data_IF_747649650895
#
_entry.id   IF_747649650895
#
_cell.length_a   1.000
_cell.length_b   1.000
_cell.length_c   1.000
_cell.angle_alpha   90.00
_cell.angle_beta   90.00
_cell.angle_gamma   90.00
#
_symmetry.space_group_name_H-M   'P 1'
#
loop_
_entity.id
_entity.type
_entity.pdbx_description
1 polymer ?
#
# COMPACT_ATOMS: atom_id res chain seq x y z
N UNK A 1 -31.05 -8.55 8.83
CA UNK A 1 -30.10 -7.47 9.72
C UNK A 1 -28.85 -7.13 8.22
N UNK A 2 -27.96 -8.33 8.12
CA UNK A 2 -26.77 -7.70 7.35
C UNK A 2 -26.60 -6.75 6.24
N UNK A 3 -27.40 -7.40 5.51
CA UNK A 3 -28.00 -6.54 3.92
C UNK A 3 -28.33 -5.11 4.17
N UNK A 4 -29.29 -4.89 5.45
CA UNK A 4 -29.03 -3.57 5.73
C UNK A 4 -28.48 -2.36 6.14
N UNK A 5 -27.25 -2.72 7.06
CA UNK A 5 -26.12 -2.16 7.48
C UNK A 5 -25.17 -2.34 6.28
N UNK A 6 -25.07 -3.16 5.09
CA UNK A 6 -23.99 -2.85 3.90
C UNK A 6 -24.58 -1.68 3.15
N UNK A 7 -26.19 -1.60 2.94
CA UNK A 7 -26.79 -0.56 2.31
C UNK A 7 -26.70 0.98 2.78
N UNK A 8 -26.97 1.04 4.45
CA UNK A 8 -26.83 1.96 5.03
C UNK A 8 -25.21 2.88 5.33
N UNK A 9 -24.26 1.66 5.14
CA UNK A 9 -23.14 2.02 5.04
C UNK A 9 -22.61 2.33 3.57
N UNK A 10 -23.14 1.56 2.44
CA UNK A 10 -23.01 2.50 0.99
C UNK A 10 -23.64 3.62 0.89
N UNK A 11 -24.70 4.21 1.81
CA UNK A 11 -25.46 5.44 1.76
C UNK A 11 -24.52 6.53 2.50
N UNK A 12 -24.32 6.13 3.53
CA UNK A 12 -23.69 7.07 4.14
C UNK A 12 -21.85 7.47 3.74
N UNK A 13 -21.34 6.45 3.05
CA UNK A 13 -20.48 6.25 1.80
C UNK A 13 -20.48 7.77 0.75
N UNK A 14 -21.62 7.28 -0.35
CA UNK A 14 -22.40 8.27 -1.06
C UNK A 14 -22.44 9.62 -0.33
N UNK A 15 -22.64 10.33 1.06
CA UNK A 15 -22.99 11.33 1.65
C UNK A 15 -21.97 12.08 1.84
N UNK A 16 -20.92 11.09 2.19
CA UNK A 16 -19.60 11.61 2.76
C UNK A 16 -18.34 11.81 1.12
N UNK A 17 -18.96 10.98 0.45
CA UNK A 17 -18.11 11.62 -1.07
C UNK A 17 -18.30 13.07 -1.17
N UNK A 18 -16.96 13.66 -1.51
CA UNK A 18 -17.05 15.11 -1.95
C UNK A 18 -17.65 15.16 -3.51
N UNK A 19 -17.29 14.54 -4.50
CA UNK A 19 -17.58 14.46 -5.75
C UNK A 19 -18.91 14.70 -5.73
N UNK A 20 -19.66 13.61 -5.02
CA UNK A 20 -21.37 13.01 -4.53
C UNK A 20 -22.18 14.31 -4.19
N UNK A 21 -20.84 15.81 -3.20
CA UNK A 21 -21.75 16.97 -2.43
C UNK A 21 -22.30 17.27 -3.36
N UNK A 22 -21.87 18.30 -4.59
CA UNK A 22 -22.48 18.85 -5.42
C UNK A 22 -24.21 18.65 -5.63
N UNK A 23 -23.76 17.39 -6.41
CA UNK A 23 -25.11 16.65 -6.96
C UNK A 23 -26.56 16.54 -5.57
N UNK A 24 -26.07 16.20 -4.42
CA UNK A 24 -26.63 16.15 -2.99
C UNK A 24 -27.41 17.79 -2.65
N UNK A 25 -26.27 18.36 -2.92
CA UNK A 25 -27.00 19.79 -2.53
C UNK A 25 -27.92 20.14 -3.24
N UNK A 26 -27.86 20.13 -4.80
CA UNK A 26 -28.90 20.43 -5.88
C UNK A 26 -29.83 19.86 -5.96
N UNK A 27 -29.87 18.26 -5.12
CA UNK A 27 -31.10 17.69 -4.89
C UNK A 27 -31.51 18.15 -3.61
N UNK A 28 -31.07 18.40 -2.75
CA UNK A 28 -31.32 19.01 -1.42
C UNK A 28 -32.36 20.33 -1.72
N UNK A 29 -31.21 21.15 -2.25
CA UNK A 29 -31.81 22.71 -2.68
C UNK A 29 -33.54 22.65 -3.46
N UNK A 30 -33.46 21.68 -4.50
CA UNK A 30 -34.46 21.38 -5.30
C UNK A 30 -36.12 21.27 -4.71
N UNK A 31 -35.70 19.92 -3.53
CA UNK A 31 -36.75 19.57 -2.56
C UNK A 31 -37.31 20.76 -1.71
N UNK A 32 -36.59 22.05 -1.06
CA UNK A 32 -36.58 22.32 -0.29
C UNK A 32 -37.39 24.06 -1.32
N UNK A 33 -37.27 24.20 -2.52
CA UNK A 33 -37.79 24.88 -3.84
C UNK A 33 -39.11 24.88 -3.50
N UNK A 34 -39.27 23.32 -4.18
CA UNK A 34 -40.43 22.54 -4.59
C UNK A 34 -41.95 22.47 -2.96
N UNK A 35 -40.84 22.35 -2.03
CA UNK A 35 -41.61 22.16 -0.92
C UNK A 35 -41.78 23.65 -0.47
N UNK A 36 -40.90 24.55 -0.41
CA UNK A 36 -41.23 26.36 -0.38
C UNK A 36 -42.54 26.39 -0.96
N UNK A 37 -42.42 26.60 -2.15
CA UNK A 37 -43.44 26.68 -3.70
C UNK A 37 -44.80 26.33 -3.20
N UNK A 38 -44.99 25.16 -2.55
CA UNK A 38 -46.30 24.43 -2.34
C UNK A 38 -46.83 24.64 -0.97
N UNK A 39 -45.80 25.35 0.06
CA UNK A 39 -46.15 25.77 1.51
C UNK A 39 -46.62 26.99 1.15
N UNK A 40 -45.92 28.03 0.29
CA UNK A 40 -46.32 29.57 0.06
C UNK A 40 -47.30 29.86 -0.64
N UNK A 41 -47.87 28.92 -1.86
CA UNK A 41 -48.64 28.64 -3.29
C UNK A 41 -49.52 27.58 -3.20
N UNK A 42 -50.27 27.05 -1.92
CA UNK A 42 -51.16 25.96 -1.84
C UNK A 42 -51.84 26.09 -3.12
N UNK A 43 -52.69 27.11 -3.67
CA UNK A 43 -53.81 27.28 -4.78
C UNK A 43 -53.47 27.60 -5.70
N UNK A 44 -52.02 28.27 -5.72
CA UNK A 44 -52.04 28.65 -7.39
C UNK A 44 -50.20 28.35 -7.86
N UNK A 45 -50.20 27.46 -6.92
CA UNK A 45 -49.13 26.57 -7.99
C UNK A 45 -49.16 25.17 -8.66
N UNK A 46 -49.15 25.47 -9.92
CA UNK A 46 -49.89 24.50 -11.00
C UNK A 46 -48.77 22.93 -10.49
N UNK A 47 -49.72 22.59 -10.04
CA UNK A 47 -48.67 20.62 -9.86
C UNK A 47 -47.58 20.25 -11.24
N UNK A 48 -48.06 20.87 -12.41
CA UNK A 48 -46.69 21.06 -13.59
C UNK A 48 -45.50 21.43 -13.25
N UNK A 49 -45.89 23.16 -12.52
CA UNK A 49 -44.29 24.18 -11.90
C UNK A 49 -43.64 22.71 -11.21
N UNK A 50 -44.42 22.48 -10.07
CA UNK A 50 -43.82 21.96 -9.10
C UNK A 50 -43.01 20.73 -9.66
N UNK A 51 -43.64 19.67 -10.60
CA UNK A 51 -43.67 18.46 -11.45
C UNK A 51 -42.08 19.01 -11.66
N UNK A 52 -42.23 19.91 -12.26
CA UNK A 52 -41.19 20.13 -13.60
C UNK A 52 -39.61 20.45 -13.43
N UNK A 53 -39.55 21.33 -12.16
CA UNK A 53 -38.72 21.16 -11.11
C UNK A 53 -38.36 20.27 -10.38
N UNK A 54 -39.31 19.68 -9.86
CA UNK A 54 -38.23 17.81 -9.15
C UNK A 54 -37.70 17.28 -10.65
N UNK A 55 -38.29 16.54 -11.51
CA UNK A 55 -38.35 16.56 -12.27
C UNK A 55 -36.49 16.71 -13.31
N UNK A 56 -36.37 18.01 -13.52
CA UNK A 56 -35.28 18.62 -13.83
C UNK A 56 -34.10 18.45 -12.55
N UNK A 57 -34.71 19.15 -11.89
CA UNK A 57 -33.15 18.82 -10.43
C UNK A 57 -32.95 17.41 -10.46
N UNK A 58 -34.13 16.30 -10.12
CA UNK A 58 -34.05 14.70 -10.67
C UNK A 58 -32.79 14.25 -11.86
N UNK A 59 -33.43 15.38 -12.81
CA UNK A 59 -32.48 14.62 -13.87
C UNK A 59 -31.09 15.42 -14.22
N UNK A 60 -30.55 16.55 -13.61
CA UNK A 60 -29.79 16.96 -13.77
C UNK A 60 -28.72 16.26 -12.49
N UNK A 61 -29.57 15.76 -11.14
CA UNK A 61 -28.36 15.14 -10.21
C UNK A 61 -27.98 13.77 -11.03
N UNK A 62 -28.97 12.54 -11.54
CA UNK A 62 -29.04 12.35 -12.25
C UNK A 62 -27.93 11.98 -12.89
N UNK A 63 -28.12 12.71 -14.04
CA UNK A 63 -26.75 12.93 -15.35
C UNK A 63 -25.61 13.16 -14.65
N UNK A 64 -25.30 14.15 -13.43
CA UNK A 64 -24.03 14.74 -12.83
C UNK A 64 -23.30 12.80 -12.01
N UNK A 65 -24.31 12.36 -10.87
CA UNK A 65 -24.32 11.33 -9.97
C UNK A 65 -23.57 10.23 -11.42
N UNK A 66 -24.32 10.03 -13.09
CA UNK A 66 -23.81 8.91 -13.79
C UNK A 66 -22.76 9.55 -14.04
N UNK A 67 -22.44 11.01 -14.84
CA UNK A 67 -21.18 11.04 -14.88
C UNK A 67 -19.61 11.35 -14.11
N UNK A 68 -20.24 11.29 -12.54
CA UNK A 68 -19.08 11.05 -11.79
C UNK A 68 -18.53 9.37 -11.49
N UNK A 69 -19.84 8.50 -11.54
CA UNK A 69 -19.62 6.80 -11.48
C UNK A 69 -18.91 6.70 -12.50
N UNK A 70 -19.47 7.02 -13.75
CA UNK A 70 -18.55 6.84 -15.05
C UNK A 70 -17.14 6.84 -15.36
N UNK A 71 -17.32 8.34 -15.10
CA UNK A 71 -15.36 8.77 -14.87
C UNK A 71 -14.75 8.67 -13.90
N UNK A 72 -15.08 7.92 -12.86
CA UNK A 72 -14.81 7.44 -11.57
C UNK A 72 -14.16 5.69 -12.03
N UNK A 73 -15.39 5.03 -12.61
CA UNK A 73 -15.00 3.77 -13.18
C UNK A 73 -14.01 3.81 -14.72
N UNK A 74 -14.22 4.57 -15.62
CA UNK A 74 -13.03 4.75 -16.41
C UNK A 74 -12.16 5.29 -16.03
N UNK A 75 -11.33 6.13 -15.21
CA UNK A 75 -10.06 5.97 -14.43
C UNK A 75 -9.71 5.22 -13.67
N UNK A 76 -10.72 4.32 -12.73
CA UNK A 76 -9.96 3.44 -12.47
C UNK A 76 -9.92 1.77 -13.48
N UNK A 77 -10.55 2.19 -14.60
CA UNK A 77 -10.65 0.61 -15.10
C UNK A 77 -9.57 0.89 -16.81
N UNK A 78 -9.01 2.00 -16.93
CA UNK A 78 -8.00 2.49 -17.63
C UNK A 78 -6.34 2.22 -16.12
N UNK A 79 -6.45 2.48 -15.39
CA UNK A 79 -5.48 2.08 -14.34
C UNK A 79 -5.20 0.84 -14.39
N UNK A 80 -6.07 0.31 -13.99
CA UNK A 80 -6.25 -1.63 -14.08
C UNK A 80 -5.37 -2.03 -14.87
N UNK A 81 -5.85 -1.50 -16.35
CA UNK A 81 -5.05 -1.73 -17.55
C UNK A 81 -3.95 -1.99 -17.88
N UNK A 82 -3.46 -0.59 -17.26
CA UNK A 82 -2.29 -0.32 -17.55
C UNK A 82 -1.01 -1.07 -16.65
N UNK A 83 -1.68 -0.81 -15.26
CA UNK A 83 -0.98 -1.96 -14.29
C UNK A 83 -1.33 -2.35 -13.13
N UNK A 84 -1.67 -3.89 -13.43
CA UNK A 84 -2.01 -4.88 -13.31
C UNK A 84 -0.35 -5.42 -12.72
N UNK A 85 0.29 -6.17 -11.96
CA UNK A 85 1.09 -6.53 -11.21
C UNK A 85 1.88 -7.66 -12.68
N UNK A 86 1.06 -8.34 -13.41
CA UNK A 86 1.57 -9.40 -14.24
C UNK A 86 1.79 -8.84 -15.32
N UNK A 87 1.10 -7.35 -15.60
CA UNK A 87 1.48 -6.67 -16.83
C UNK A 87 2.91 -6.08 -16.63
N UNK A 88 2.93 -5.27 -15.42
CA UNK A 88 4.29 -5.05 -15.12
C UNK A 88 5.72 -5.90 -15.30
N UNK A 89 5.18 -7.42 -14.19
CA UNK A 89 6.25 -8.36 -14.57
C UNK A 89 6.80 -8.69 -15.84
N UNK A 90 5.78 -8.51 -16.67
CA UNK A 90 5.79 -8.93 -18.46
C UNK A 90 6.49 -8.01 -18.79
N UNK A 91 6.62 -6.73 -18.68
CA UNK A 91 7.55 -5.73 -19.26
C UNK A 91 8.65 -5.72 -18.77
N UNK A 92 9.50 -6.41 -17.60
CA UNK A 92 10.52 -5.93 -17.28
C UNK A 92 10.86 -7.24 -17.46
N UNK A 93 10.22 -8.18 -17.47
CA UNK A 93 10.56 -9.84 -18.28
C UNK A 93 12.23 -9.90 -18.46
N UNK A 94 13.43 -10.46 -17.81
CA UNK A 94 14.68 -10.34 -18.59
C UNK A 94 15.56 -8.84 -18.22
N UNK A 95 15.02 -7.73 -17.63
CA UNK A 95 15.44 -6.69 -17.41
C UNK A 95 15.99 -6.81 -16.16
N UNK A 96 15.08 -6.91 -14.53
CA UNK A 96 15.08 -7.51 -13.13
C UNK A 96 14.79 -8.10 -12.89
N UNK A 97 15.51 -8.97 -11.98
CA UNK A 97 15.56 -10.13 -11.41
C UNK A 97 14.48 -10.09 -10.61
N UNK A 98 12.73 -10.25 -10.71
CA UNK A 98 11.63 -10.43 -10.54
C UNK A 98 11.82 -11.28 -9.00
N UNK A 99 11.08 -10.97 -8.02
CA UNK A 99 10.56 -12.44 -7.00
C UNK A 99 9.83 -13.69 -7.55
N UNK A 100 10.39 -14.64 -7.10
CA UNK A 100 9.61 -15.63 -7.62
C UNK A 100 8.64 -16.20 -6.57
N UNK A 101 7.85 -16.18 -6.41
CA UNK A 101 7.34 -16.74 -5.15
C UNK A 101 7.01 -18.11 -5.37
N UNK A 102 7.99 -18.93 -5.44
CA UNK A 102 7.95 -20.08 -5.68
C UNK A 102 7.51 -21.34 -4.53
N UNK A 103 8.11 -20.61 -3.26
CA UNK A 103 7.97 -21.47 -2.39
C UNK A 103 6.03 -21.18 -1.41
N UNK A 104 5.65 -19.64 -1.77
CA UNK A 104 4.09 -19.90 -1.47
C UNK A 104 3.45 -20.65 -2.44
N UNK A 105 3.74 -20.58 -3.81
CA UNK A 105 2.77 -21.53 -5.23
C UNK A 105 2.96 -23.11 -4.25
N UNK A 106 4.24 -23.71 -3.95
CA UNK A 106 4.48 -25.17 -3.57
C UNK A 106 3.64 -25.45 -1.77
N UNK A 107 3.14 -24.34 -1.31
CA UNK A 107 2.85 -24.41 0.22
C UNK A 107 1.00 -24.02 0.18
N UNK A 108 0.84 -23.45 -1.16
CA UNK A 108 -1.26 -22.94 -1.15
C UNK A 108 -1.04 -23.42 -2.89
N UNK A 109 -2.23 -24.36 -2.75
CA UNK A 109 -2.96 -24.86 -3.55
C UNK A 109 -3.92 -23.39 -4.33
N UNK A 110 -3.41 -22.50 -4.09
CA UNK A 110 -4.18 -20.94 -4.71
C UNK A 110 -2.95 -20.57 -6.08
N UNK A 111 -4.28 -19.70 -6.85
CA UNK A 111 -3.48 -18.84 -7.66
C UNK A 111 -2.42 -17.94 -7.46
N UNK A 112 -1.68 -18.27 -7.22
CA UNK A 112 -0.11 -17.11 -7.05
C UNK A 112 0.46 -17.18 -8.31
N UNK A 113 0.64 -15.52 -8.83
CA UNK A 113 1.26 -15.40 -9.89
C UNK A 113 3.02 -15.42 -10.09
N UNK A 114 3.01 -16.04 -11.03
CA UNK A 114 4.77 -16.85 -11.25
C UNK A 114 5.83 -15.81 -10.51
N UNK A 115 5.41 -14.22 -11.40
CA UNK A 115 6.53 -13.34 -10.68
C UNK A 115 5.51 -12.00 -9.83
N UNK A 116 6.42 -11.33 -9.05
CA UNK A 116 5.93 -10.38 -8.53
C UNK A 116 6.74 -9.11 -8.91
N UNK A 117 6.32 -7.98 -8.93
CA UNK A 117 7.09 -6.87 -9.35
C UNK A 117 8.17 -6.60 -7.96
N UNK A 118 8.64 -7.11 -7.88
CA UNK A 118 9.48 -6.54 -6.35
C UNK A 118 10.98 -7.84 -6.80
N UNK A 119 12.07 -6.44 -6.45
CA UNK A 119 13.35 -6.83 -6.80
C UNK A 119 14.09 -7.22 -5.03
N UNK A 120 14.23 -8.02 -4.36
CA UNK A 120 15.17 -7.90 -3.40
C UNK A 120 15.95 -7.23 -3.39
N UNK A 121 16.77 -6.37 -2.43
CA UNK A 121 17.85 -5.64 -2.40
C UNK A 121 19.15 -6.11 -1.21
N UNK A 122 18.10 -6.13 -0.28
CA UNK A 122 19.00 -6.77 1.39
C UNK A 122 17.60 -8.01 1.60
N UNK A 123 18.25 -9.49 1.70
CA UNK A 123 16.87 -10.04 2.44
C UNK A 123 17.98 -10.48 3.42
N UNK A 124 17.27 -11.02 4.81
CA UNK A 124 17.41 -12.15 5.89
C UNK A 124 18.25 -12.71 5.36
N UNK A 125 19.62 -12.48 5.43
CA UNK A 125 20.27 -13.72 4.63
C UNK A 125 20.68 -14.83 5.90
N UNK A 126 20.82 -15.59 5.81
CA UNK A 126 21.89 -16.34 5.09
C UNK A 126 23.35 -16.31 4.58
N UNK A 127 23.66 -14.37 4.38
CA UNK A 127 24.26 -14.22 3.73
C UNK A 127 25.95 -13.86 4.43
N UNK A 128 26.64 -14.50 3.94
CA UNK A 128 28.49 -14.57 3.87
C UNK A 128 28.72 -13.77 5.55
N UNK A 129 27.95 -15.05 6.39
CA UNK A 129 28.87 -15.41 7.57
C UNK A 129 29.70 -16.17 7.71
N UNK A 130 31.03 -14.71 8.04
CA UNK A 130 31.97 -15.55 7.75
C UNK A 130 32.48 -16.89 8.85
N UNK A 131 32.57 -17.83 7.92
CA UNK A 131 32.41 -19.46 8.47
C UNK A 131 32.83 -19.82 10.31
N UNK A 132 31.74 -19.40 11.27
CA UNK A 132 32.11 -19.70 12.12
C UNK A 132 31.04 -20.96 13.03
N UNK A 133 31.30 -21.60 12.75
CA UNK A 133 30.31 -23.28 13.55
C UNK A 133 29.55 -23.08 15.00
N UNK A 134 28.73 -22.01 14.96
CA UNK A 134 27.39 -21.75 15.96
C UNK A 134 26.55 -21.70 15.16
N UNK A 135 25.62 -22.91 15.41
CA UNK A 135 24.28 -22.40 14.99
C UNK A 135 23.48 -21.00 16.07
N UNK A 136 23.66 -20.34 15.48
CA UNK A 136 23.33 -18.57 16.16
C UNK A 136 21.52 -18.87 16.17
N UNK A 137 20.75 -18.23 17.53
CA UNK A 137 19.71 -18.34 17.82
C UNK A 137 18.97 -17.80 16.64
N UNK A 138 17.72 -18.03 16.64
CA UNK A 138 16.38 -17.56 15.99
C UNK A 138 16.83 -16.53 14.37
N UNK A 139 16.07 -16.74 13.95
CA UNK A 139 16.44 -15.52 12.57
C UNK A 139 16.54 -14.11 12.71
N UNK A 140 17.73 -14.09 13.10
CA UNK A 140 17.87 -12.48 13.10
C UNK A 140 17.57 -11.72 11.75
N UNK A 141 16.80 -11.04 11.70
CA UNK A 141 15.85 -10.47 10.79
C UNK A 141 17.22 -9.81 10.44
N UNK A 142 17.00 -8.52 9.02
CA UNK A 142 17.90 -8.09 8.95
C UNK A 142 18.35 -6.93 9.87
N UNK A 143 19.05 -6.71 10.42
CA UNK A 143 19.58 -5.30 10.62
C UNK A 143 19.99 -4.08 10.68
N UNK A 144 18.92 -3.50 9.76
CA UNK A 144 18.81 -2.43 8.94
C UNK A 144 19.50 -0.81 10.01
N UNK A 145 20.69 -0.57 9.73
CA UNK A 145 21.12 0.36 10.20
C UNK A 145 20.87 1.41 8.94
N UNK A 146 20.33 2.62 9.69
CA UNK A 146 19.83 3.97 8.96
C UNK A 146 21.38 5.03 9.53
N UNK A 147 21.77 5.67 8.48
CA UNK A 147 22.82 7.03 8.64
C UNK A 147 22.17 7.72 7.61
N UNK A 148 22.17 9.31 8.47
CA UNK A 148 21.35 10.12 8.12
C UNK A 148 22.36 11.40 7.37
N UNK A 149 22.22 11.42 5.94
CA UNK A 149 23.26 12.33 4.97
C UNK A 149 22.18 13.82 5.13
N UNK A 150 22.70 14.47 4.76
CA UNK A 150 22.61 16.29 4.67
C UNK A 150 22.00 16.48 3.76
N UNK A 151 21.37 15.89 2.29
CA UNK A 151 21.17 16.11 1.21
C UNK A 151 19.38 15.75 1.15
N UNK A 152 18.83 17.04 0.44
CA UNK A 152 17.73 16.66 -0.25
C UNK A 152 17.67 16.44 -1.72
N UNK A 153 16.71 15.44 -1.98
CA UNK A 153 16.28 15.08 -2.95
C UNK A 153 15.53 16.41 -3.47
N UNK A 154 16.01 16.60 -4.84
CA UNK A 154 15.38 17.72 -5.72
C UNK A 154 14.73 16.83 -7.12
N UNK A 155 13.91 17.27 -7.69
CA UNK A 155 13.80 16.71 -9.14
C UNK A 155 15.09 17.06 -9.94
N UNK A 156 15.16 16.02 -10.64
CA UNK A 156 16.45 16.08 -11.79
C UNK A 156 15.59 16.65 -12.73
N UNK A 157 16.60 17.67 -13.52
CA UNK A 157 16.28 18.65 -14.54
C UNK A 157 15.78 17.66 -15.93
N UNK A 158 15.88 16.59 -15.82
CA UNK A 158 14.97 15.73 -16.81
C UNK A 158 13.50 15.22 -16.00
N UNK A 159 13.78 15.15 -15.16
CA UNK A 159 12.27 14.89 -14.45
C UNK A 159 11.07 16.14 -14.42
N UNK A 160 11.72 17.37 -14.19
CA UNK A 160 11.63 18.71 -14.64
C UNK A 160 10.82 19.23 -15.38
N UNK A 161 11.71 18.49 -16.73
CA UNK A 161 11.41 18.92 -17.95
C UNK A 161 10.45 18.25 -19.10
N UNK A 162 10.26 16.93 -17.78
CA UNK A 162 9.28 15.70 -18.17
C UNK A 162 7.51 16.66 -18.18
N UNK A 163 7.92 17.03 -16.71
CA UNK A 163 6.42 17.47 -16.49
C UNK A 163 6.39 18.71 -16.73
N UNK A 164 6.97 19.89 -17.29
CA UNK A 164 7.43 20.95 -17.52
C UNK A 164 5.89 21.72 -16.74
N UNK A 165 5.18 22.93 -17.14
CA UNK A 165 4.03 23.62 -16.22
C UNK A 165 2.95 22.58 -16.03
N UNK A 166 2.99 21.32 -16.08
CA UNK A 166 2.10 20.91 -15.39
C UNK A 166 2.78 19.77 -14.22
N UNK A 167 3.60 20.43 -13.63
CA UNK A 167 3.96 20.32 -12.16
C UNK A 167 3.10 21.20 -11.55
N UNK A 168 3.07 22.80 -11.99
CA UNK A 168 2.26 23.61 -10.81
C UNK A 168 1.27 22.74 -10.37
N UNK A 169 0.16 22.30 -11.88
CA UNK A 169 -1.47 21.92 -11.86
C UNK A 169 -1.36 20.27 -10.38
N UNK A 170 -0.22 19.61 -10.55
CA UNK A 170 -0.11 18.78 -10.10
C UNK A 170 -0.04 19.01 -8.41
N UNK A 171 0.66 20.27 -8.12
CA UNK A 171 0.94 20.77 -6.90
C UNK A 171 -0.27 21.03 -6.51
N UNK A 172 -1.12 22.02 -7.40
CA UNK A 172 -2.40 22.43 -6.96
C UNK A 172 -3.58 21.58 -6.58
N UNK A 173 -3.54 20.76 -7.07
CA UNK A 173 -4.10 19.01 -7.02
C UNK A 173 -3.83 18.29 -5.90
N UNK A 174 -2.85 18.05 -5.71
CA UNK A 174 -2.00 17.55 -4.15
C UNK A 174 -2.38 18.40 -3.09
N UNK A 175 -2.58 19.74 -2.68
CA UNK A 175 -2.66 20.23 -1.71
C UNK A 175 -4.57 20.62 -1.58
N UNK A 176 -5.16 20.45 -2.86
CA UNK A 176 -6.46 20.53 -2.76
C UNK A 176 -7.14 19.25 -2.55
N UNK A 177 -6.81 17.88 -2.88
CA UNK A 177 -6.69 16.82 -2.46
C UNK A 177 -6.91 16.60 -0.33
N UNK A 178 -6.05 18.07 -0.14
CA UNK A 178 -5.77 17.76 1.59
C UNK A 178 -4.49 16.97 1.67
N UNK A 179 -3.86 16.18 1.04
CA UNK A 179 -3.06 15.71 0.84
C UNK A 179 -1.85 16.30 1.70
N UNK A 180 -1.57 16.15 2.74
CA UNK A 180 0.09 16.26 3.54
C UNK A 180 1.20 16.48 3.22
N UNK A 181 2.14 17.21 2.87
CA UNK A 181 3.40 17.21 1.92
C UNK A 181 4.18 17.01 3.30
N UNK A 182 4.34 16.04 4.26
CA UNK A 182 5.67 15.66 4.93
C UNK A 182 7.08 15.09 4.44
N UNK A 183 7.59 15.28 5.33
CA UNK A 183 9.11 15.15 5.06
C UNK A 183 9.17 13.44 5.00
N UNK A 184 10.19 12.93 3.98
CA UNK A 184 10.19 11.83 4.33
C UNK A 184 11.71 10.96 3.85
N UNK A 185 12.12 10.42 4.00
CA UNK A 185 13.37 9.38 3.96
C UNK A 185 13.62 8.54 2.95
N UNK A 186 14.35 9.11 2.05
CA UNK A 186 14.85 8.30 0.84
C UNK A 186 15.73 8.13 1.54
N UNK A 187 16.18 6.70 0.68
CA UNK A 187 17.89 5.97 0.53
C UNK A 187 18.29 6.10 -0.58
N UNK A 188 19.23 6.66 -0.32
CA UNK A 188 20.37 7.28 -1.18
C UNK A 188 21.49 6.40 -1.76
N UNK A 189 21.97 5.72 -0.51
CA UNK A 189 22.77 4.35 -0.82
C UNK A 189 22.51 3.75 -0.34
N UNK A 190 23.30 2.12 -0.34
CA UNK A 190 23.17 1.29 0.81
C UNK A 190 24.95 0.70 0.68
N UNK A 191 25.44 0.91 1.53
CA UNK A 191 26.94 0.17 1.87
C UNK A 191 26.79 -0.33 3.82
N UNK A 192 27.74 -1.66 3.14
CA UNK A 192 28.41 -1.93 4.64
C UNK A 192 26.69 -2.04 5.38
N UNK A 193 26.01 -2.85 4.88
CA UNK A 193 24.49 -3.22 5.57
C UNK A 193 23.96 -1.98 6.11
N UNK A 194 24.40 -0.60 5.97
CA UNK A 194 23.74 0.31 6.51
C UNK A 194 23.13 1.26 5.48
N UNK A 195 21.93 1.79 5.49
CA UNK A 195 21.15 2.46 4.53
C UNK A 195 21.38 4.05 4.62
N UNK A 196 21.87 5.12 3.92
CA UNK A 196 22.35 6.62 3.98
C UNK A 196 20.76 6.53 3.43
N UNK A 197 20.57 7.73 4.01
CA UNK A 197 19.29 8.53 3.77
C UNK A 197 19.14 10.13 3.88
N UNK A 198 18.45 10.50 2.65
CA UNK A 198 18.77 12.08 2.65
C UNK A 198 17.03 12.36 2.91
N UNK A 199 17.12 13.39 2.92
CA UNK A 199 15.41 14.21 2.55
C UNK A 199 14.82 13.90 1.24
N UNK A 200 13.29 13.66 1.51
CA UNK A 200 12.52 14.23 0.16
C UNK A 200 11.18 14.52 0.46
N UNK A 201 10.08 14.09 0.05
CA UNK A 201 8.79 14.78 0.39
C UNK A 201 7.59 13.83 -0.45
N UNK A 202 6.29 13.77 0.66
CA UNK A 202 5.67 13.06 -0.19
C UNK A 202 4.78 13.53 -1.17
N UNK A 203 5.02 14.45 -1.79
CA UNK A 203 4.82 15.09 -3.63
C UNK A 203 5.44 14.63 -4.57
N UNK A 204 6.81 14.97 -3.81
CA UNK A 204 7.55 14.25 -5.19
C UNK A 204 7.51 12.70 -5.38
N UNK A 205 7.75 11.76 -4.26
CA UNK A 205 6.86 10.62 -4.46
C UNK A 205 5.71 10.44 -5.57
N UNK A 206 4.76 11.41 -4.74
CA UNK A 206 3.33 11.37 -5.61
C UNK A 206 3.44 11.77 -7.07
N UNK A 207 4.11 12.73 -7.35
CA UNK A 207 4.69 12.96 -8.97
C UNK A 207 5.84 11.64 -9.88
N UNK A 208 6.44 11.04 -9.17
CA UNK A 208 7.62 9.91 -9.49
C UNK A 208 7.07 8.58 -9.23
N UNK A 209 7.07 7.87 -8.24
CA UNK A 209 7.28 6.43 -8.02
C UNK A 209 5.27 6.25 -7.96
N UNK A 210 4.73 6.78 -7.49
CA UNK A 210 3.13 6.73 -7.06
C UNK A 210 2.37 7.24 -8.48
N UNK A 211 3.06 7.37 -9.61
CA UNK A 211 2.50 8.07 -10.95
C UNK A 211 3.34 7.42 -12.03
N UNK A 212 3.67 6.41 -11.94
CA UNK A 212 4.64 5.66 -13.37
C UNK A 212 4.43 5.49 -14.38
N UNK A 213 2.99 5.40 -14.87
CA UNK A 213 2.07 5.36 -15.95
C UNK A 213 1.13 6.94 -16.13
N UNK A 214 1.88 7.76 -15.28
CA UNK A 214 1.32 9.15 -16.05
C UNK A 214 1.40 10.07 -17.11
N UNK A 215 0.65 10.03 -17.88
CA UNK A 215 1.33 10.81 -19.10
C UNK A 215 1.14 12.27 -19.23
N UNK A 216 2.00 13.17 -19.66
CA UNK A 216 1.72 14.27 -19.73
C UNK A 216 0.36 15.34 -20.71
N UNK A 217 -0.36 16.43 -20.28
CA UNK A 217 -1.40 16.37 -20.63
C UNK A 217 -1.29 16.74 -22.35
N UNK A 218 0.17 17.45 -22.69
CA UNK A 218 0.34 17.36 -24.00
C UNK A 218 0.33 16.11 -25.12
N UNK A 219 0.23 14.83 -24.47
CA UNK A 219 0.81 13.84 -24.37
C UNK A 219 1.81 13.21 -24.53
N UNK A 220 2.74 12.10 -24.96
CA UNK A 220 4.03 11.60 -24.99
C UNK A 220 3.57 9.99 -24.02
N UNK A 221 5.28 9.57 -24.02
CA UNK A 221 5.02 8.41 -23.71
C UNK A 221 4.71 9.01 -22.03
N UNK A 222 4.67 7.63 -21.04
CA UNK A 222 4.39 7.89 -19.56
C UNK A 222 5.58 7.61 -19.29
N UNK A 223 5.92 8.31 -17.50
CA UNK A 223 6.88 8.34 -16.99
C UNK A 223 7.78 7.08 -17.45
N UNK A 224 7.06 6.37 -17.14
CA UNK A 224 7.63 4.87 -16.96
C UNK A 224 8.37 4.53 -18.21
N UNK A 225 7.66 5.03 -19.00
CA UNK A 225 8.40 4.49 -20.70
C UNK A 225 9.57 5.45 -21.02
N UNK A 226 9.03 7.09 -20.95
CA UNK A 226 10.28 7.96 -20.71
C UNK A 226 11.70 7.93 -20.05
N UNK A 227 11.10 7.67 -19.03
CA UNK A 227 12.48 7.21 -17.51
C UNK A 227 13.07 5.75 -17.99
N UNK A 228 12.95 4.87 -19.02
CA UNK A 228 13.13 3.56 -18.80
C UNK A 228 14.67 3.79 -18.75
N UNK A 229 15.41 4.08 -19.84
CA UNK A 229 17.01 3.76 -19.19
C UNK A 229 17.59 4.61 -18.50
N UNK A 230 16.93 5.33 -17.83
CA UNK A 230 17.01 6.22 -16.50
C UNK A 230 17.05 5.45 -15.03
N UNK A 231 16.13 4.30 -14.59
CA UNK A 231 16.03 3.52 -13.82
C UNK A 231 16.88 2.51 -14.39
N UNK A 232 16.93 1.46 -15.27
CA UNK A 232 16.98 0.34 -15.36
C UNK A 232 18.68 0.58 -16.23
N UNK A 233 19.58 -0.51 -15.82
CA UNK A 233 20.89 -0.46 -16.51
C UNK A 233 20.68 -2.19 -17.12
N UNK A 234 22.13 -2.54 -17.75
CA UNK A 234 22.02 -4.09 -18.13
C UNK A 234 22.27 -4.96 -16.51
N UNK A 235 22.73 -4.73 -15.98
CA UNK A 235 22.53 -5.19 -14.17
C UNK A 235 20.99 -5.15 -13.56
N UNK A 236 20.17 -4.60 -14.29
CA UNK A 236 18.69 -4.53 -13.46
C UNK A 236 18.22 -2.85 -13.12
N UNK A 237 17.48 -3.06 -11.75
CA UNK A 237 17.38 -1.51 -11.66
C UNK A 237 18.67 -0.71 -10.89
N UNK A 238 18.81 0.23 -11.47
CA UNK A 238 19.92 1.21 -11.29
C UNK A 238 20.23 1.40 -9.62
N UNK A 239 20.99 2.06 -8.90
CA UNK A 239 21.20 1.82 -7.76
C UNK A 239 20.39 3.04 -7.18
N UNK A 240 19.91 2.87 -5.76
CA UNK A 240 19.29 4.15 -5.08
C UNK A 240 20.09 5.55 -5.62
N UNK A 241 21.16 5.78 -5.42
CA UNK A 241 21.77 6.90 -5.40
C UNK A 241 21.39 7.43 -7.31
N UNK A 242 21.55 6.56 -8.03
CA UNK A 242 21.50 7.01 -9.39
C UNK A 242 19.97 7.00 -10.14
N UNK A 243 18.85 6.61 -9.07
CA UNK A 243 17.85 6.75 -9.70
C UNK A 243 17.13 7.85 -9.50
N UNK A 244 16.57 8.40 -11.00
CA UNK A 244 15.98 9.62 -10.64
C UNK A 244 14.46 10.27 -10.38
N UNK A 245 13.79 9.77 -9.41
CA UNK A 245 13.02 9.44 -8.97
C UNK A 245 13.25 9.63 -6.93
N UNK A 246 11.91 9.88 -6.30
CA UNK A 246 11.89 10.48 -4.90
C UNK A 246 12.69 9.32 -4.05
N UNK A 247 11.44 7.99 -4.44
CA UNK A 247 12.06 6.61 -3.81
C UNK A 247 12.21 6.70 -2.12
N UNK A 248 11.01 7.13 -1.82
CA UNK A 248 10.81 7.63 -0.23
C UNK A 248 10.53 5.63 0.09
N UNK A 249 11.43 5.89 1.46
CA UNK A 249 11.26 4.59 2.08
C UNK A 249 10.11 4.03 2.67
N UNK A 250 9.39 3.19 1.82
CA UNK A 250 7.87 2.73 2.87
C UNK A 250 8.38 1.62 4.20
N UNK A 251 7.42 1.03 4.62
CA UNK A 251 7.16 -0.07 5.57
C UNK A 251 6.43 -0.88 5.57
N UNK A 252 6.32 -1.54 5.75
CA UNK A 252 4.88 -2.27 5.99
C UNK A 252 5.14 -4.10 7.18
N UNK A 253 4.05 -4.72 7.72
CA UNK A 253 4.30 -5.71 7.93
C UNK A 253 2.93 -6.48 8.00
N UNK A 254 3.56 -7.79 8.62
CA UNK A 254 2.30 -8.42 9.55
C UNK A 254 2.44 -8.29 10.88
N UNK A 255 1.13 -7.93 11.62
CA UNK A 255 1.13 -8.23 13.22
C UNK A 255 0.59 -9.61 13.62
N UNK A 256 1.41 -10.38 14.18
CA UNK A 256 0.94 -11.62 14.22
C UNK A 256 0.71 -11.92 16.31
N UNK A 257 -0.03 -12.13 16.93
CA UNK A 257 -0.47 -11.86 18.46
C UNK A 257 -0.29 -13.40 19.03
N UNK A 258 0.09 -12.91 20.02
CA UNK A 258 0.58 -14.52 20.87
C UNK A 258 -0.20 -15.50 21.01
N UNK A 259 -1.77 -15.15 20.54
CA UNK A 259 -2.83 -16.32 20.66
C UNK A 259 -3.27 -16.24 19.25
N UNK A 260 -1.94 -16.38 18.48
CA UNK A 260 -1.96 -17.17 17.45
C UNK A 260 -2.73 -16.34 15.66
N UNK A 261 -2.71 -15.29 16.07
CA UNK A 261 -3.44 -14.59 15.11
C UNK A 261 -3.17 -13.79 14.13
N UNK A 262 -3.17 -13.63 12.97
CA UNK A 262 -2.59 -12.98 11.86
C UNK A 262 -3.82 -11.28 11.56
N UNK A 263 -3.05 -9.99 11.76
CA UNK A 263 -4.24 -9.31 10.79
C UNK A 263 -3.64 -8.69 9.54
N UNK A 264 -4.81 -8.77 9.18
CA UNK A 264 -4.72 -8.53 7.54
C UNK A 264 -5.43 -7.07 7.10
N UNK A 265 -4.94 -6.02 6.34
CA UNK A 265 -5.96 -5.11 5.58
C UNK A 265 -6.54 -5.85 4.46
N UNK A 266 -8.17 -5.15 4.37
CA UNK A 266 -8.26 -5.52 3.16
C UNK A 266 -8.64 -3.96 2.26
N UNK A 267 -8.13 -4.35 1.39
CA UNK A 267 -8.24 -2.79 0.61
C UNK A 267 -9.28 -2.08 -0.19
N UNK A 268 -9.98 -1.58 0.05
CA UNK A 268 -11.49 -1.58 -0.88
C UNK A 268 -10.54 -0.57 -2.34
N UNK A 269 -11.74 -0.62 -3.25
CA UNK A 269 -12.28 0.10 -4.48
C UNK A 269 -11.49 1.52 -3.93
N UNK A 270 -11.60 2.15 -2.90
CA UNK A 270 -11.61 3.67 -2.76
C UNK A 270 -9.74 4.28 -2.65
N UNK A 271 -9.47 3.36 -2.36
CA UNK A 271 -7.70 3.42 -1.52
C UNK A 271 -6.83 3.41 -3.35
N UNK A 272 -6.03 4.42 -3.44
CA UNK A 272 -5.31 4.73 -4.52
C UNK A 272 -4.30 3.78 -5.15
N UNK A 273 -3.80 2.54 -4.18
CA UNK A 273 -2.86 1.41 -4.99
C UNK A 273 -3.59 0.10 -4.19
N UNK A 274 -3.58 -0.71 -4.75
CA UNK A 274 -3.88 -2.18 -4.79
C UNK A 274 -5.45 -2.58 -4.21
N UNK A 275 -6.24 -1.73 -5.13
CA UNK A 275 -7.83 -1.84 -4.99
C UNK A 275 -7.92 -3.35 -4.60
N UNK A 276 -9.49 -3.37 -4.03
CA UNK A 276 -9.39 -4.93 -3.75
C UNK A 276 -8.89 -6.28 -3.46
N UNK A 277 -7.56 -5.88 -2.68
CA UNK A 277 -6.90 -6.70 -2.34
C UNK A 277 -6.86 -6.83 -0.79
N UNK A 278 -6.37 -8.06 -0.34
CA UNK A 278 -5.81 -8.16 1.12
C UNK A 278 -3.89 -7.88 1.23
N UNK A 279 -4.24 -7.25 2.00
CA UNK A 279 -2.90 -6.29 2.03
C UNK A 279 -2.00 -6.70 3.61
N UNK A 280 -1.00 -5.97 3.66
CA UNK A 280 -0.34 -6.29 5.15
C UNK A 280 -1.38 -6.05 6.54
N UNK A 281 -1.34 -5.84 7.39
CA UNK A 281 -1.48 -5.40 8.92
C UNK A 281 -1.19 -3.98 8.59
N UNK A 282 -0.45 -3.65 7.95
CA UNK A 282 0.16 -2.13 8.48
C UNK A 282 0.95 -1.60 7.13
N UNK A 283 0.83 -0.46 6.51
CA UNK A 283 1.67 -0.37 6.00
C UNK A 283 1.63 1.58 5.72
N UNK A 284 2.93 1.96 5.97
CA UNK A 284 3.12 3.67 5.78
C UNK A 284 4.48 3.97 5.04
N UNK A 285 4.60 5.30 5.60
CA UNK A 285 6.08 5.67 4.47
C UNK A 285 6.67 6.52 5.71
N UNK A 286 8.21 6.16 6.17
CA UNK A 286 9.14 6.63 7.03
C UNK A 286 9.33 7.94 7.22
N UNK A 287 9.02 8.80 8.38
CA UNK A 287 9.31 9.97 8.44
C UNK A 287 10.65 10.38 8.74
N UNK A 288 11.44 11.40 7.87
CA UNK A 288 12.70 11.48 7.63
C UNK A 288 13.20 12.32 8.88
N UNK A 289 12.40 13.08 9.70
CA UNK A 289 12.22 14.13 11.12
C UNK A 289 12.74 12.45 12.46
N UNK A 290 11.92 11.91 12.50
CA UNK A 290 11.59 10.47 13.33
C UNK A 290 13.46 9.64 12.90
N UNK A 291 13.67 9.50 11.74
CA UNK A 291 15.02 8.53 11.98
C UNK A 291 16.30 9.63 11.90
N UNK A 292 16.29 11.30 11.58
CA UNK A 292 16.76 12.22 12.00
C UNK A 292 17.09 12.43 13.00
N UNK A 293 16.58 11.89 14.46
CA UNK A 293 16.55 12.02 15.79
C UNK A 293 16.68 10.78 16.63
N UNK A 294 17.39 9.95 15.30
CA UNK A 294 17.60 8.88 15.99
C UNK A 294 16.84 7.41 16.18
N UNK A 295 15.38 7.55 15.72
CA UNK A 295 14.49 6.60 15.88
C UNK A 295 15.04 5.43 15.07
N UNK A 296 14.82 3.76 15.43
CA UNK A 296 15.45 2.71 14.43
C UNK A 296 14.41 2.60 13.21
N UNK A 297 14.76 2.01 11.99
CA UNK A 297 13.10 1.61 11.47
C UNK A 297 12.50 0.42 11.93
N UNK A 298 12.78 0.09 13.19
CA UNK A 298 11.94 -1.02 13.87
C UNK A 298 10.78 -0.19 14.12
N UNK A 299 11.33 1.46 15.18
CA UNK A 299 10.84 2.17 15.58
C UNK A 299 9.61 3.24 14.73
N UNK A 300 9.82 3.22 13.54
CA UNK A 300 9.15 4.18 12.64
C UNK A 300 7.72 2.75 11.96
N UNK A 301 8.40 0.87 12.09
CA UNK A 301 7.33 0.36 11.77
C UNK A 301 6.18 0.10 13.02
N UNK A 302 6.66 0.48 14.30
CA UNK A 302 5.73 0.66 15.12
C UNK A 302 4.82 1.23 15.14
N UNK A 303 5.17 2.38 14.65
CA UNK A 303 4.49 4.07 14.80
C UNK A 303 3.43 3.54 13.78
N UNK A 304 3.86 3.22 12.65
CA UNK A 304 2.61 3.07 11.28
C UNK A 304 1.54 1.82 12.43
N UNK A 305 2.20 0.41 12.74
CA UNK A 305 1.37 -0.16 12.98
C UNK A 305 0.15 0.33 14.45
N UNK A 306 1.00 1.59 15.07
CA UNK A 306 0.02 1.62 16.47
C UNK A 306 -1.29 2.75 14.99
N UNK A 307 -0.59 3.64 14.30
CA UNK A 307 -1.91 4.45 13.75
C UNK A 307 -2.49 3.62 12.98
N UNK A 308 -2.51 2.29 12.84
CA UNK A 308 -3.01 1.55 11.31
C UNK A 308 -4.11 0.30 12.66
N UNK A 309 -3.81 -0.08 13.33
CA UNK A 309 -4.19 -1.08 13.88
C UNK A 309 -5.00 -0.83 15.19
N UNK A 310 -6.35 -1.08 15.26
CA UNK A 310 -7.05 -0.22 16.46
C UNK A 310 -6.46 -1.46 18.08
N UNK A 311 -6.21 -0.92 18.94
CA UNK A 311 -6.00 -1.29 19.82
C UNK A 311 -4.61 -1.86 20.30
N UNK A 312 -3.66 -1.79 19.43
CA UNK A 312 -2.35 -2.05 19.26
C UNK A 312 -1.50 -0.41 19.71
N UNK A 313 -0.64 -0.72 20.61
CA UNK A 313 0.19 0.11 21.13
C UNK A 313 1.60 -0.41 20.92
N UNK A 314 2.71 0.31 20.85
CA UNK A 314 4.03 -0.08 20.24
C UNK A 314 4.71 -0.94 21.65
N UNK A 315 4.42 -0.81 22.53
CA UNK A 315 4.58 -1.42 24.03
C UNK A 315 3.56 -2.93 23.98
N UNK A 316 3.19 -3.22 23.55
CA UNK A 316 2.39 -3.98 23.27
C UNK A 316 3.61 -5.10 21.91
N UNK A 317 4.34 -4.61 21.63
CA UNK A 317 5.24 -5.33 20.79
C UNK A 317 6.19 -5.98 21.51
N UNK A 318 6.70 -7.54 21.00
CA UNK A 318 7.43 -8.48 22.18
C UNK A 318 8.74 -8.39 21.33
N UNK A 319 8.72 -8.50 19.62
CA UNK A 319 9.62 -8.12 18.69
C UNK A 319 9.24 -7.80 17.78
N UNK A 320 10.14 -6.93 16.84
CA UNK A 320 9.91 -6.34 15.61
C UNK A 320 11.38 -7.30 14.87
N UNK A 321 10.91 -8.24 13.53
CA UNK A 321 11.80 -8.71 12.29
C UNK A 321 11.59 -8.02 11.45
N UNK A 322 12.80 -7.52 11.19
CA UNK A 322 12.60 -6.94 9.33
C UNK A 322 13.33 -8.21 8.55
N UNK A 323 12.13 -8.42 7.42
CA UNK A 323 12.35 -9.59 6.87
C UNK A 323 12.71 -9.46 5.21
N UNK A 324 12.90 -8.09 5.05
CA UNK A 324 13.74 -7.65 3.69
C UNK A 324 13.53 -6.35 3.09
N UNK A 325 14.86 -5.89 2.62
CA UNK A 325 14.51 -4.10 2.17
C UNK A 325 14.24 -4.54 0.75
N UNK A 326 13.60 -4.56 0.02
CA UNK A 326 12.55 -4.48 -1.22
C UNK A 326 12.80 -3.51 -2.24
N UNK A 327 13.15 -3.32 -3.71
CA UNK A 327 12.27 -2.37 -4.55
C UNK A 327 11.39 -2.80 -5.26
N UNK A 328 10.26 -2.18 -5.39
CA UNK A 328 8.99 -2.00 -6.23
C UNK A 328 8.90 -1.57 -7.72
N UNK A 329 9.34 -2.40 -8.69
CA UNK A 329 9.24 -2.37 -9.76
C UNK A 329 7.95 -1.63 -10.49
N UNK A 330 6.95 -1.91 -9.69
CA UNK A 330 5.65 -1.71 -10.04
C UNK A 330 5.60 0.14 -10.24
N UNK A 331 6.78 0.49 -9.08
CA UNK A 331 6.68 1.84 -8.48
C UNK A 331 8.01 2.54 -8.75
N UNK A 332 8.32 1.98 -9.84
CA UNK A 332 9.76 2.60 -10.39
C UNK A 332 11.00 2.78 -9.39
N UNK A 333 10.95 1.36 -8.61
CA UNK A 333 12.29 0.81 -7.94
C UNK A 333 12.30 1.76 -6.14
N UNK A 334 10.68 1.98 -5.97
CA UNK A 334 10.69 2.51 -4.99
C UNK A 334 10.92 1.37 -3.37
N UNK A 335 11.91 1.75 -2.36
CA UNK A 335 12.48 0.66 -1.73
C UNK A 335 11.12 0.50 -0.64
N UNK A 336 10.85 -0.21 0.03
CA UNK A 336 9.93 -1.46 0.96
C UNK A 336 10.45 -1.87 2.04
N UNK A 337 10.61 -1.50 3.25
CA UNK A 337 10.79 -2.63 4.15
C UNK A 337 9.71 -3.58 4.58
N UNK A 338 9.92 -4.95 4.28
CA UNK A 338 9.04 -5.86 5.13
C UNK A 338 9.55 -6.33 6.12
N UNK A 339 8.22 -6.87 7.40
CA UNK A 339 8.43 -6.81 8.61
C UNK A 339 7.79 -7.76 8.76
N UNK A 340 7.78 -8.14 10.27
CA UNK A 340 6.62 -8.81 11.30
C UNK A 340 6.86 -7.98 12.60
N UNK A 341 5.50 -7.70 13.45
CA UNK A 341 5.63 -7.69 14.64
C UNK A 341 4.92 -8.18 15.30
N UNK A 342 5.34 -9.01 16.03
CA UNK A 342 5.08 -9.38 17.34
C UNK A 342 4.62 -9.11 18.33
N UNK A 343 3.26 -9.33 18.83
CA UNK A 343 2.62 -8.64 19.96
C UNK A 343 2.10 -9.54 20.48
N UNK A 344 1.86 -9.05 22.64
CA UNK A 344 0.89 -9.45 22.58
C UNK A 344 -0.43 -9.40 22.51
N UNK A 345 -1.51 -10.19 23.35
CA UNK A 345 -2.62 -10.39 22.82
C UNK A 345 -3.85 -9.39 22.68
N UNK A 346 -4.59 -9.02 21.94
CA UNK A 346 -5.05 -7.52 21.57
C UNK A 346 -6.77 -7.78 21.98
N UNK A 347 -6.99 -6.53 22.55
CA UNK A 347 -8.64 -7.01 23.01
C UNK A 347 -9.69 -7.07 21.37
N UNK A 348 -8.89 -6.35 20.77
CA UNK A 348 -9.36 -6.17 19.58
C UNK A 348 -8.79 -6.82 18.30
N UNK A 349 -9.04 -7.38 17.17
CA UNK A 349 -8.36 -7.63 15.80
C UNK A 349 -8.57 -7.06 14.88
N UNK A 350 -9.49 -5.37 14.69
CA UNK A 350 -9.48 -4.44 14.07
C UNK A 350 -8.67 -3.62 14.09
N UNK A 351 -8.85 -3.11 12.71
CA UNK A 351 -8.04 -1.97 11.95
C UNK A 351 -8.82 -0.65 12.06
N UNK A 352 -7.83 0.59 12.34
CA UNK A 352 -8.26 1.69 12.19
C UNK A 352 -9.18 1.90 10.78
N UNK A 353 -10.85 2.97 10.93
CA UNK A 353 -10.92 2.76 9.88
C UNK A 353 -10.97 4.02 8.41
N UNK A 354 -9.81 4.91 8.95
CA UNK A 354 -9.25 5.20 8.35
C UNK A 354 -8.44 5.87 6.47
N UNK A 355 -7.54 4.22 6.81
CA UNK A 355 -6.83 3.55 5.65
C UNK A 355 -7.85 2.62 5.03
N UNK A 356 -8.21 1.80 6.09
CA UNK A 356 -8.78 0.45 5.37
C UNK A 356 -10.43 0.28 6.36
N UNK A 357 -11.07 -0.26 5.42
CA UNK A 357 -12.96 -0.34 5.48
C UNK A 357 -12.88 -1.47 6.44
N UNK A 358 -11.90 -2.56 6.57
CA UNK A 358 -11.98 -3.58 7.40
C UNK A 358 -11.03 -4.14 7.63
N UNK A 359 -10.33 -4.77 8.56
CA UNK A 359 -9.60 -5.78 8.85
C UNK A 359 -10.24 -7.52 8.78
N UNK A 360 -9.03 -8.73 8.64
CA UNK A 360 -9.47 -9.50 8.50
C UNK A 360 -8.14 -10.66 9.47
N UNK A 361 -9.04 -10.97 10.53
CA UNK A 361 -8.20 -11.41 12.02
C UNK A 361 -7.70 -13.04 11.09
N UNK A 362 -6.98 -13.58 11.14
CA UNK A 362 -6.87 -15.14 10.51
C UNK A 362 -5.97 -15.50 12.03
N UNK A 363 -6.96 -16.67 12.16
CA UNK A 363 -6.86 -18.05 13.31
C UNK A 363 -5.66 -18.58 12.54
N UNK A 364 -4.20 -18.69 13.05
CA UNK A 364 -3.08 -19.33 12.77
C UNK A 364 -3.03 -21.20 12.98
N UNK A 365 -3.98 -21.30 13.73
CA UNK A 365 -3.93 -22.63 14.00
C UNK A 365 -3.28 -23.15 15.77
N UNK A 366 -2.46 -22.00 16.11
CA UNK A 366 -1.46 -22.02 16.64
C UNK A 366 -2.18 -21.81 18.21
N UNK A 367 -2.55 -22.27 18.99
CA UNK A 367 -3.24 -21.48 20.18
C UNK A 367 -2.62 -20.70 21.23
N UNK A 368 -1.37 -20.88 21.12
CA UNK A 368 -0.60 -19.58 21.47
C UNK A 368 1.18 -19.77 21.62
N UNK A 369 1.64 -18.53 20.86
CA UNK A 369 2.66 -18.76 20.55
C UNK A 369 3.68 -18.10 21.83
N UNK A 370 4.66 -18.70 22.33
CA UNK A 370 5.47 -17.99 23.68
C UNK A 370 6.88 -17.34 22.63
N UNK A 371 7.26 -17.82 21.76
CA UNK A 371 8.29 -17.22 20.97
C UNK A 371 7.91 -16.53 19.87
N UNK A 372 9.04 -15.59 19.37
CA UNK A 372 8.50 -15.79 17.48
C UNK A 372 9.67 -16.23 16.60
N UNK A 373 10.51 -17.39 17.33
CA UNK A 373 11.29 -18.61 16.56
C UNK A 373 10.37 -19.44 16.22
N UNK A 374 9.41 -19.57 16.96
CA UNK A 374 8.19 -20.82 16.32
C UNK A 374 7.59 -20.35 15.14
N UNK A 375 7.56 -18.88 14.38
CA UNK A 375 6.61 -18.88 13.53
C UNK A 375 7.69 -18.89 12.33
N UNK A 376 9.49 -19.13 12.21
CA UNK A 376 10.44 -19.63 11.56
C UNK A 376 10.41 -21.13 11.44
N UNK A 377 9.75 -21.74 12.62
CA UNK A 377 9.59 -23.01 11.86
C UNK A 377 8.99 -23.16 10.52
N UNK A 378 10.00 -24.25 9.93
CA UNK A 378 9.42 -24.33 8.44
C UNK A 378 7.98 -25.07 8.22
N UNK A 379 7.51 -25.94 8.87
CA UNK A 379 6.46 -26.46 8.99
C UNK A 379 5.32 -25.49 9.82
N UNK A 380 5.60 -25.03 10.47
CA UNK A 380 4.30 -23.88 11.24
C UNK A 380 4.49 -22.55 10.26
N UNK A 381 5.49 -21.76 9.50
CA UNK A 381 5.81 -21.21 8.52
C UNK A 381 4.49 -21.95 7.75
N UNK A 382 5.19 -22.79 7.00
CA UNK A 382 4.15 -23.24 6.02
C UNK A 382 2.19 -23.48 6.23
N UNK A 383 1.95 -23.61 7.43
CA UNK A 383 1.09 -23.81 8.00
C UNK A 383 -0.16 -22.56 7.96
N UNK A 384 0.61 -21.65 8.62
CA UNK A 384 0.45 -20.02 8.94
C UNK A 384 0.13 -19.78 7.38
N UNK A 385 1.45 -19.87 6.11
CA UNK A 385 0.91 -18.93 5.04
C UNK A 385 -0.42 -19.50 4.34
N UNK A 386 -0.47 -20.84 4.66
CA UNK A 386 -1.49 -21.48 4.03
C UNK A 386 -2.96 -21.50 4.23
N UNK A 387 -3.02 -20.88 5.63
CA UNK A 387 -4.35 -20.54 6.64
C UNK A 387 -4.71 -18.69 6.09
N UNK A 388 -3.32 -17.84 6.15
CA UNK A 388 -3.56 -16.79 5.56
C UNK A 388 -4.14 -16.86 3.90
N UNK A 389 -3.39 -17.46 2.94
CA UNK A 389 -4.17 -17.45 1.78
C UNK A 389 -5.24 -17.95 1.53
N UNK A 390 -6.11 -19.15 2.99
CA UNK A 390 -7.61 -19.03 2.59
C UNK A 390 -8.47 -18.47 2.90
N UNK A 391 -7.77 -17.48 3.77
CA UNK A 391 -8.78 -16.49 4.25
C UNK A 391 -8.64 -15.21 3.09
N UNK A 392 -7.82 -15.32 2.58
CA UNK A 392 -7.99 -14.14 1.02
C UNK A 392 -9.08 -14.61 0.07
N UNK A 393 -9.16 -15.83 -0.11
CA UNK A 393 -9.81 -16.40 -0.92
C UNK A 393 -11.25 -16.14 -0.17
N UNK A 394 -11.72 -16.42 0.83
CA UNK A 394 -12.80 -16.73 1.82
C UNK A 394 -13.49 -15.21 1.94
N UNK A 395 -12.34 -13.86 1.52
CA UNK A 395 -12.73 -12.40 1.50
C UNK A 395 -13.26 -11.76 0.06
N UNK A 396 -12.83 -13.28 -0.61
CA UNK A 396 -13.27 -12.32 -2.08
C UNK A 396 -12.53 -11.21 -2.37
N UNK A 397 -11.12 -10.73 -1.45
CA UNK A 397 -10.23 -10.43 -2.72
C UNK A 397 -8.62 -10.86 -2.61
N UNK A 398 -8.31 -10.34 -3.86
CA UNK A 398 -7.48 -10.91 -4.32
C UNK A 398 -5.68 -10.85 -2.88
N UNK A 399 -4.80 -11.87 -2.81
CA UNK A 399 -3.75 -11.23 -2.04
C UNK A 399 -2.91 -9.94 -2.72
N UNK A 400 -2.78 -9.05 -2.12
CA UNK A 400 -1.24 -8.08 -2.80
C UNK A 400 -0.17 -7.92 -2.98
N UNK A 401 0.52 -7.87 -3.77
CA UNK A 401 1.98 -8.05 -3.87
C UNK A 401 2.80 -7.48 -2.65
N UNK A 402 2.69 -6.71 -2.02
CA UNK A 402 3.07 -6.60 -0.90
C UNK A 402 2.68 -7.91 0.62
N UNK A 403 1.65 -8.53 0.25
CA UNK A 403 1.41 -10.15 1.30
C UNK A 403 2.04 -10.92 0.75
N UNK A 404 1.82 -11.18 -0.38
CA UNK A 404 2.56 -11.97 -1.23
C UNK A 404 4.08 -12.18 -0.94
N UNK A 405 5.09 -11.25 -1.27
CA UNK A 405 6.35 -10.77 -1.12
C UNK A 405 6.64 -10.93 0.13
N UNK A 406 6.02 -10.65 1.48
CA UNK A 406 6.01 -10.75 2.51
C UNK A 406 5.97 -12.85 2.99
N UNK A 407 4.81 -13.00 2.52
CA UNK A 407 4.67 -14.65 2.92
C UNK A 407 6.18 -15.02 2.09
N UNK A 408 6.40 -14.72 0.75
CA UNK A 408 7.18 -15.90 0.29
C UNK A 408 8.63 -15.16 0.91
N UNK A 409 9.19 -14.33 1.79
CA UNK A 409 10.18 -13.78 2.00
C UNK A 409 10.30 -14.58 3.67
N UNK A 410 9.20 -14.86 4.45
CA UNK A 410 8.89 -15.32 5.89
C UNK A 410 9.26 -16.51 5.19
N UNK A 411 8.55 -17.62 4.25
CA UNK A 411 8.56 -18.94 3.77
C UNK A 411 10.39 -18.99 3.56
N UNK A 412 11.09 -18.84 2.57
CA UNK A 412 12.47 -18.27 2.63
C UNK A 412 13.44 -18.56 3.74
N UNK A 413 13.16 -17.50 4.55
CA UNK A 413 13.46 -17.04 5.76
C UNK A 413 13.63 -18.16 6.51
N UNK A 414 12.13 -19.22 6.74
CA UNK A 414 12.14 -20.51 7.66
C UNK A 414 13.14 -21.19 6.62
N UNK A 415 13.04 -21.40 5.65
CA UNK A 415 13.75 -22.81 5.30
C UNK A 415 15.32 -22.32 4.97
N UNK A 416 15.82 -21.38 5.09
CA UNK A 416 17.28 -21.51 5.09
C UNK A 416 17.81 -21.92 6.39
N UNK A 417 16.84 -21.74 7.73
CA UNK A 417 17.29 -22.05 8.93
C UNK A 417 17.55 -23.89 9.13
N UNK A 418 17.07 -24.69 8.16
CA UNK A 418 17.09 -26.42 8.30
C UNK A 418 18.72 -26.27 7.64
N UNK A 419 19.30 -27.09 8.96
CA UNK A 419 20.61 -27.57 8.52
C UNK A 419 20.46 -28.47 7.17
N UNK A 420 21.29 -28.13 6.14
CA UNK A 420 21.37 -28.72 4.75
C UNK A 420 21.94 -30.41 5.04
N UNK A 421 21.20 -31.28 5.40
CA UNK A 421 21.08 -32.49 5.52
C UNK A 421 21.42 -33.07 3.91
N UNK A 422 22.93 -33.24 3.76
CA UNK A 422 22.89 -34.19 2.29
C UNK A 422 24.56 -34.68 2.61
#
# INVERSE_FOLDING_TARGET
MRRWRIRYRQLRRILADEDARPGLIVLGLGGVVAVGTLVVFPREAPSTIVGLVLSATASFAGAYLSYAIVAKHLMSTERERINTPEAVCERYRGDVDLLEPSTVRTVADASVPERLPVSAVIEADGGDSVAGDDPGPAPDGIDLDVEVDDGVYEFPASVRGYFGPYLDDLRERFETEGKFNTRKARPCRIADGTVHIEETTYFRTFCTNFAPDLTPPNGGPTLREEFRREFLDDDGLVTLADSPFSNHLGGGGLLITADGFALLGLRTADVTVGERTVGASFSGNFEFRNLRAGAAPADELLREATEEVESFDASDARAVVQLALVRRVDWLGKPDLHAFVFADELETHARTPEEYYDGLSVDLGIDRIEAVEELFDPTTASDCVRRILAASDRSAFDPGVNLLSMLELWLRTADADRPSDV
#
